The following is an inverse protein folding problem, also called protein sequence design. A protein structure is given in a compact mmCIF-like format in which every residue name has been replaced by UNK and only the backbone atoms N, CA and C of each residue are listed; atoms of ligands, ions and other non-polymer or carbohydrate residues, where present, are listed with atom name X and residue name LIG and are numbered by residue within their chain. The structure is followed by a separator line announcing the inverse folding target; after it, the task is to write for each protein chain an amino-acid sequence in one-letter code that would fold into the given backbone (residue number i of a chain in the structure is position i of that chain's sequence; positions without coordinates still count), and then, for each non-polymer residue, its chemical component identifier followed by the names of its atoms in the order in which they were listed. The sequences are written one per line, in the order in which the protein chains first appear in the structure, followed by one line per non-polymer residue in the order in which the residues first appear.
data_IF_586747576199
#
_entry.id   IF_586747576199
#
_cell.length_a   1.000
_cell.length_b   1.000
_cell.length_c   1.000
_cell.angle_alpha   90.00
_cell.angle_beta   90.00
_cell.angle_gamma   90.00
#
_symmetry.space_group_name_H-M   'P 1'
#
loop_
_entity.id
_entity.type
_entity.pdbx_description
1 polymer ?
#
# COMPACT_ATOMS: atom_id res chain seq x y z
N UNK A 1 -0.78 9.89 -0.10
CA UNK A 1 -0.28 8.74 1.32
C UNK A 1 1.02 8.67 1.80
N UNK A 2 1.61 9.76 2.33
CA UNK A 2 3.32 8.81 2.07
C UNK A 2 3.70 7.60 3.17
N UNK A 3 4.94 7.25 2.36
CA UNK A 3 4.85 6.28 3.41
C UNK A 3 6.17 6.25 4.10
N UNK A 4 6.12 5.80 5.34
CA UNK A 4 7.34 6.45 6.45
C UNK A 4 8.67 5.56 5.82
N UNK A 5 9.94 6.11 6.77
CA UNK A 5 11.15 5.63 6.42
C UNK A 5 10.67 3.96 7.19
N UNK A 6 9.93 3.50 7.99
CA UNK A 6 10.20 1.96 8.17
C UNK A 6 8.90 1.35 7.19
N UNK A 7 8.73 1.86 6.37
CA UNK A 7 7.34 1.27 5.24
C UNK A 7 6.25 0.99 5.60
N UNK A 8 5.74 2.03 6.03
CA UNK A 8 4.28 2.06 6.47
C UNK A 8 3.60 2.94 6.67
N UNK A 9 2.15 3.38 6.53
CA UNK A 9 1.88 4.32 6.35
C UNK A 9 0.42 4.24 7.85
N UNK A 10 0.07 5.43 8.01
CA UNK A 10 -0.60 5.69 8.99
C UNK A 10 -2.09 6.59 8.51
N UNK A 11 -3.01 5.87 8.67
CA UNK A 11 -4.57 5.61 8.34
C UNK A 11 -5.52 5.54 9.29
N UNK A 12 -6.17 6.63 9.61
CA UNK A 12 -7.81 6.38 10.60
C UNK A 12 -6.94 6.00 12.12
N UNK A 13 -5.76 6.87 12.46
CA UNK A 13 -4.60 6.36 13.81
C UNK A 13 -4.11 5.13 13.85
N UNK A 14 -4.17 4.37 12.53
CA UNK A 14 -4.00 2.85 12.07
C UNK A 14 -2.21 2.95 11.93
N UNK A 15 -1.54 1.74 12.28
CA UNK A 15 -0.08 1.91 11.01
C UNK A 15 -0.56 0.52 10.74
N UNK A 16 -0.27 0.84 9.41
CA UNK A 16 -0.31 -0.17 8.23
C UNK A 16 0.90 -0.55 7.59
N UNK A 17 1.45 -1.70 7.60
CA UNK A 17 2.74 -2.39 7.14
C UNK A 17 2.37 -2.18 5.49
N UNK A 18 3.11 -1.78 4.77
CA UNK A 18 3.46 -1.80 3.42
C UNK A 18 4.59 -1.90 2.72
N UNK A 19 5.65 -1.44 2.77
CA UNK A 19 6.91 -2.04 2.21
C UNK A 19 7.79 -1.16 2.70
N UNK A 20 9.14 -1.49 3.07
CA UNK A 20 10.28 -0.60 3.00
C UNK A 20 10.61 -0.21 2.11
N UNK A 21 10.84 -1.02 0.64
CA UNK A 21 10.97 -0.68 -0.51
C UNK A 21 10.02 0.76 -0.98
N UNK A 22 8.89 0.98 -0.51
CA UNK A 22 8.26 2.09 -1.00
C UNK A 22 8.24 3.34 0.08
N UNK A 23 9.53 3.15 0.92
CA UNK A 23 9.74 4.34 2.09
C UNK A 23 9.95 5.85 0.95
N UNK A 24 8.97 6.86 1.84
CA UNK A 24 9.57 8.09 1.04
C UNK A 24 8.51 8.35 -0.13
N UNK A 25 7.97 6.99 -0.92
CA UNK A 25 7.00 7.25 -1.60
C UNK A 25 5.54 7.73 -1.09
N UNK A 26 4.58 8.20 -2.39
CA UNK A 26 3.67 8.65 -2.10
C UNK A 26 2.74 7.76 -2.66
N UNK A 27 1.87 6.89 -1.83
CA UNK A 27 0.96 6.27 -2.86
C UNK A 27 -0.66 6.70 -2.56
N UNK A 28 -1.25 6.07 -3.93
CA UNK A 28 -3.09 6.40 -3.97
C UNK A 28 -3.23 5.80 -3.17
N UNK A 29 -4.57 5.83 -2.17
CA UNK A 29 -5.43 5.52 -1.29
C UNK A 29 -6.67 5.86 -1.59
N UNK A 30 -7.39 5.30 -1.53
CA UNK A 30 -9.30 4.96 -2.46
C UNK A 30 -10.31 4.29 -1.40
N UNK A 31 -10.82 4.57 -0.68
CA UNK A 31 -11.95 3.71 -0.43
C UNK A 31 -13.00 3.32 -1.53
N UNK A 32 -13.21 1.68 -1.39
CA UNK A 32 -13.70 0.99 -2.20
C UNK A 32 -14.98 0.34 -2.06
N UNK A 33 -14.65 0.15 -0.74
CA UNK A 33 -15.96 -0.25 0.36
C UNK A 33 -15.67 -0.13 1.70
N UNK A 34 -16.74 -0.14 2.71
CA UNK A 34 -17.00 0.09 4.19
C UNK A 34 -15.76 -0.27 4.53
N UNK A 35 -14.57 0.84 5.20
CA UNK A 35 -13.47 0.43 5.60
C UNK A 35 -12.30 -0.36 4.77
N UNK A 36 -12.56 -0.70 3.62
CA UNK A 36 -11.51 -1.40 2.94
C UNK A 36 -11.19 -0.38 1.61
N UNK A 37 -9.94 -0.07 1.56
CA UNK A 37 -9.18 0.78 0.55
C UNK A 37 -7.92 0.04 -0.21
N UNK A 38 -8.10 0.43 -1.97
CA UNK A 38 -7.46 0.03 -2.63
C UNK A 38 -5.75 1.45 -2.57
N UNK A 39 -4.96 0.77 -2.66
CA UNK A 39 -3.74 1.09 -2.15
C UNK A 39 -3.49 0.93 -3.62
N UNK A 40 -2.70 2.51 -4.55
CA UNK A 40 -1.74 2.01 -5.30
C UNK A 40 -0.67 2.93 -5.48
N UNK A 41 -0.19 2.58 -6.46
CA UNK A 41 1.33 3.38 -6.97
C UNK A 41 2.16 3.17 -8.10
N UNK A 42 1.72 4.80 -8.79
CA UNK A 42 1.75 5.11 -9.99
C UNK A 42 0.21 4.98 -10.77
N UNK A 43 0.62 3.91 -11.94
CA UNK A 43 -0.35 3.35 -12.37
C UNK A 43 -0.88 2.23 -12.26
N UNK A 44 -0.30 1.70 -11.23
CA UNK A 44 -0.18 -0.02 -10.60
C UNK A 44 -1.02 0.18 -9.21
N UNK A 45 -2.10 -1.13 -8.95
CA UNK A 45 -3.13 -1.05 -7.86
C UNK A 45 -1.81 -1.90 -7.31
N UNK A 46 -1.66 -2.16 -5.75
CA UNK A 46 -0.65 -2.49 -5.09
C UNK A 46 -2.01 -3.84 -4.00
N UNK A 47 -2.69 -2.76 -3.86
CA UNK A 47 -3.79 -3.74 -2.94
C UNK A 47 -4.85 -3.66 -2.22
N UNK A 48 -5.33 -4.24 -1.36
CA UNK A 48 -6.60 -3.67 -0.49
C UNK A 48 -6.27 -3.72 0.91
N UNK A 49 -6.43 -2.81 1.48
CA UNK A 49 -6.24 -2.69 3.21
C UNK A 49 -7.73 -2.47 3.69
N UNK A 50 -7.65 -3.42 4.50
CA UNK A 50 -8.85 -3.77 5.38
C UNK A 50 -8.79 -2.77 6.84
N UNK A 51 -9.16 -1.51 7.35
CA UNK A 51 -8.68 -1.23 8.30
C UNK A 51 -9.08 -2.00 9.32
N UNK A 52 -10.19 -2.61 9.59
CA UNK A 52 -10.16 -3.66 10.75
C UNK A 52 -8.69 -4.59 10.95
N UNK A 53 -8.16 -5.33 10.05
CA UNK A 53 -7.24 -6.35 10.21
C UNK A 53 -6.14 -5.49 10.01
N UNK A 54 -6.16 -4.37 9.65
CA UNK A 54 -5.04 -3.40 9.47
C UNK A 54 -3.54 -4.17 8.84
N UNK A 55 -4.15 -4.93 7.53
CA UNK A 55 -3.34 -5.70 6.64
C UNK A 55 -3.43 -5.13 5.55
N UNK A 56 -2.63 -5.20 4.80
CA UNK A 56 -2.54 -5.20 3.25
C UNK A 56 -2.95 -7.26 2.75
N UNK A 57 -3.64 -6.49 2.03
CA UNK A 57 -3.94 -7.98 0.95
C UNK A 57 -3.49 -7.57 -0.61
N UNK A 58 -1.86 -8.32 -0.83
CA UNK A 58 -2.00 -7.66 -2.01
C UNK A 58 -2.46 -8.14 -3.21
N UNK A 59 -2.30 -7.12 -4.09
CA UNK A 59 -2.82 -8.13 -5.41
C UNK A 59 -1.54 -8.60 -6.06
N UNK A 60 -1.97 -9.69 -7.16
CA UNK A 60 -1.19 -9.98 -7.85
C UNK A 60 -0.37 -9.32 -8.97
N UNK A 61 1.17 -9.70 -8.22
CA UNK A 61 2.22 -8.71 -8.63
C UNK A 61 2.62 -7.96 -10.08
N UNK A 62 1.71 -6.93 -10.38
CA UNK A 62 1.54 -6.31 -11.66
C UNK A 62 3.21 -6.02 -12.30
N UNK A 63 4.51 -6.17 -11.67
CA UNK A 63 5.62 -6.24 -12.19
C UNK A 63 6.29 -7.53 -12.47
N UNK A 64 5.38 -8.70 -12.38
CA UNK A 64 6.10 -10.37 -12.61
C UNK A 64 7.23 -10.37 -11.76
N UNK A 65 7.53 -11.80 -11.41
CA UNK A 65 8.06 -12.18 -10.67
C UNK A 65 10.10 -11.59 -10.72
N UNK A 66 10.62 -11.22 -9.75
CA UNK A 66 12.00 -10.53 -9.56
C UNK A 66 11.99 -9.47 -9.98
N UNK A 67 11.06 -8.77 -10.07
CA UNK A 67 10.64 -6.68 -10.22
C UNK A 67 10.53 -6.27 -9.06
N UNK A 68 10.94 -5.38 -8.82
CA UNK A 68 10.51 -4.40 -7.86
C UNK A 68 10.43 -2.92 -8.86
N UNK A 69 8.95 -1.82 -7.78
CA UNK A 69 8.70 -1.30 -8.81
C UNK A 69 10.03 0.11 -8.69
N UNK A 70 11.62 0.10 -8.17
CA UNK A 70 12.37 0.45 -8.26
C UNK A 70 13.91 -0.63 -8.74
N UNK A 71 14.32 0.11 -9.45
CA UNK A 71 15.95 -0.25 -9.77
C UNK A 71 16.58 0.99 -9.43
#
# INVERSE_FOLDING_TARGET
MLVTACGRICMHRKRINVSTVLAGQRLGIKEVDDGIWIVSFMHYDLGYIDLEQRTLQPLDNPFGPGMSPMS
#
